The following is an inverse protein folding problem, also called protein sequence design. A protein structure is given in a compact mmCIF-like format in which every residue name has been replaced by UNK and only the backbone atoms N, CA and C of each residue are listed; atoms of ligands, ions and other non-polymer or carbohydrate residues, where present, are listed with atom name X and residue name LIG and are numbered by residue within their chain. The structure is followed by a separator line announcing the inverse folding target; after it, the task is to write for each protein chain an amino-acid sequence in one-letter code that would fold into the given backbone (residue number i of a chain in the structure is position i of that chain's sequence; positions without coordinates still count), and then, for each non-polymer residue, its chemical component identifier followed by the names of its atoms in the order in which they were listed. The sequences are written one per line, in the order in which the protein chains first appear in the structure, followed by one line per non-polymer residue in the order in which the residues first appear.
data_IF_033293740485
#
_entry.id   IF_033293740485
#
_cell.length_a   1.000
_cell.length_b   1.000
_cell.length_c   1.000
_cell.angle_alpha   90.00
_cell.angle_beta   90.00
_cell.angle_gamma   90.00
#
_symmetry.space_group_name_H-M   'P 1'
#
loop_
_entity.id
_entity.type
_entity.pdbx_description
1 polymer ?
#
# COMPACT_ATOMS: atom_id res chain seq x y z
N UNK A 1 -44.38 -8.36 -5.16
CA UNK A 1 -44.15 -7.27 -5.68
C UNK A 1 -42.82 -7.30 -4.91
N UNK A 2 -41.58 -7.06 -5.52
CA UNK A 2 -40.47 -6.82 -5.60
C UNK A 2 -39.38 -6.82 -4.34
N UNK A 3 -38.46 -7.33 -4.07
CA UNK A 3 -37.37 -7.50 -3.68
C UNK A 3 -36.08 -7.19 -4.16
N UNK A 4 -35.08 -6.46 -3.68
CA UNK A 4 -33.99 -6.23 -3.63
C UNK A 4 -33.76 -4.70 -4.50
N UNK A 5 -33.70 -3.69 -3.36
CA UNK A 5 -32.56 -2.53 -3.80
C UNK A 5 -30.76 -3.24 -3.97
N UNK A 6 -30.46 -2.96 -5.00
CA UNK A 6 -29.21 -3.25 -5.16
C UNK A 6 -28.44 -2.02 -4.91
N UNK A 7 -27.87 -2.09 -3.80
CA UNK A 7 -26.69 -0.74 -3.12
C UNK A 7 -25.21 -1.33 -3.56
N UNK A 8 -25.50 -0.32 -4.76
CA UNK A 8 -23.77 -0.80 -5.27
C UNK A 8 -22.63 -0.39 -3.53
N UNK A 9 -22.34 -1.19 -3.48
CA UNK A 9 -21.56 -1.12 -2.03
C UNK A 9 -20.45 0.22 -2.49
N UNK A 10 -20.29 1.07 -1.98
CA UNK A 10 -18.98 1.81 -2.50
C UNK A 10 -18.10 1.01 -0.78
N UNK A 11 -16.96 0.92 -1.47
CA UNK A 11 -15.82 0.38 -0.14
C UNK A 11 -15.66 1.17 0.75
N UNK A 12 -15.64 0.55 1.97
CA UNK A 12 -15.05 1.09 3.18
C UNK A 12 -14.25 1.81 3.23
N UNK A 13 -13.70 3.17 4.29
CA UNK A 13 -12.99 3.82 4.11
C UNK A 13 -11.31 2.79 4.90
N UNK A 14 -11.90 1.70 5.64
CA UNK A 14 -11.11 0.76 6.01
C UNK A 14 -10.74 -0.39 4.65
N UNK A 15 -11.37 -0.40 3.71
CA UNK A 15 -11.40 -1.70 2.82
C UNK A 15 -10.49 -0.51 1.63
N UNK A 16 -10.44 0.38 1.59
CA UNK A 16 -9.61 1.57 0.71
C UNK A 16 -7.96 1.93 1.22
N UNK A 17 -8.47 1.81 2.86
CA UNK A 17 -6.69 1.71 3.28
C UNK A 17 -5.95 0.12 3.69
N UNK A 18 -6.71 -0.96 3.61
CA UNK A 18 -6.37 -2.09 3.30
C UNK A 18 -5.67 -2.38 1.94
N UNK A 19 -6.97 -1.61 0.91
CA UNK A 19 -6.01 -2.22 -0.62
C UNK A 19 -4.65 -1.10 -0.67
N UNK A 20 -4.57 -0.06 -0.50
CA UNK A 20 -3.75 0.84 -0.79
C UNK A 20 -2.55 -0.27 0.38
N UNK A 21 -2.97 -0.36 1.49
CA UNK A 21 -1.15 -0.66 2.06
C UNK A 21 -0.89 -1.79 1.41
N UNK A 22 -1.97 -2.71 1.24
CA UNK A 22 -1.39 -4.38 0.25
C UNK A 22 -0.54 -3.94 -1.14
N UNK A 23 -1.02 -2.47 -1.29
CA UNK A 23 -0.55 -2.14 -2.55
C UNK A 23 0.76 -1.86 -2.30
N UNK A 24 0.92 -0.48 -1.32
CA UNK A 24 2.23 -0.66 -1.42
C UNK A 24 3.21 -1.67 -0.85
N UNK A 25 3.05 -2.32 -0.14
CA UNK A 25 3.89 -3.35 0.40
C UNK A 25 4.14 -4.23 -1.28
N UNK A 26 3.38 -4.39 -1.56
CA UNK A 26 3.50 -5.33 -3.34
C UNK A 26 4.70 -4.79 -3.97
N UNK A 27 4.29 -3.51 -4.33
CA UNK A 27 4.87 -2.58 -5.35
C UNK A 27 6.43 -2.42 -4.61
N UNK A 28 6.72 -2.16 -2.89
CA UNK A 28 7.92 -1.88 -2.43
C UNK A 28 8.92 -3.01 -2.78
N UNK A 29 7.86 -4.44 -2.51
CA UNK A 29 8.85 -5.92 -3.10
C UNK A 29 9.45 -6.12 -4.66
N UNK A 30 8.56 -5.49 -4.98
CA UNK A 30 9.39 -5.55 -6.23
C UNK A 30 10.35 -4.43 -6.89
N UNK A 31 10.66 -3.60 -5.75
CA UNK A 31 11.38 -2.42 -6.05
C UNK A 31 12.33 -3.21 -5.29
N UNK A 32 12.71 -3.83 -4.14
CA UNK A 32 13.80 -4.22 -3.49
C UNK A 32 14.35 -5.17 -4.55
N UNK A 33 13.47 -6.12 -5.24
CA UNK A 33 14.41 -7.14 -5.96
C UNK A 33 14.78 -6.68 -7.48
N UNK A 34 14.10 -5.30 -8.14
CA UNK A 34 14.57 -4.35 -9.18
C UNK A 34 16.28 -3.78 -8.61
N UNK A 35 16.10 -3.25 -7.03
CA UNK A 35 17.49 -2.60 -6.58
C UNK A 35 18.59 -3.72 -6.59
N UNK A 36 18.43 -4.88 -5.57
CA UNK A 36 19.32 -5.97 -5.87
C UNK A 36 19.78 -6.45 -7.05
N UNK A 37 18.60 -6.47 -8.11
CA UNK A 37 19.84 -7.24 -9.61
C UNK A 37 19.74 -5.27 -10.30
N UNK A 38 20.14 -3.98 -9.97
CA UNK A 38 20.11 -3.01 -11.01
C UNK A 38 21.68 -3.18 -11.50
N UNK A 39 22.10 -3.11 -12.32
CA UNK A 39 23.75 -3.24 -12.64
C UNK A 39 24.12 -1.70 -13.05
N UNK A 40 23.12 -0.56 -13.37
CA UNK A 40 22.99 0.83 -13.45
C UNK A 40 23.19 1.65 -12.07
N UNK A 41 24.05 1.98 -11.62
CA UNK A 41 24.29 2.73 -10.19
C UNK A 41 22.99 4.16 -10.23
N UNK A 42 22.97 4.74 -11.44
CA UNK A 42 22.03 6.04 -11.33
C UNK A 42 20.61 5.83 -11.14
N UNK A 43 20.28 4.44 -12.29
CA UNK A 43 19.20 3.84 -12.05
C UNK A 43 18.79 3.38 -10.45
N UNK A 44 19.75 2.59 -9.89
CA UNK A 44 19.75 1.81 -8.36
C UNK A 44 19.37 2.95 -7.57
N UNK A 45 19.97 4.59 -7.75
CA UNK A 45 19.66 5.21 -6.86
C UNK A 45 18.54 5.94 -6.72
N UNK A 46 17.73 5.97 -8.61
CA UNK A 46 16.36 6.13 -8.02
C UNK A 46 15.53 5.53 -7.50
N UNK A 47 15.81 4.49 -7.93
CA UNK A 47 14.94 3.09 -7.58
C UNK A 47 15.00 3.06 -5.70
N UNK A 48 15.70 3.19 -5.77
CA UNK A 48 16.10 3.52 -3.59
C UNK A 48 15.37 4.42 -3.46
N UNK A 49 15.90 5.73 -3.89
CA UNK A 49 14.46 7.22 -3.45
C UNK A 49 13.01 6.62 -3.61
N UNK A 50 12.73 6.46 -4.60
CA UNK A 50 11.30 5.86 -5.15
C UNK A 50 10.89 4.35 -3.82
N UNK A 51 11.62 3.64 -3.15
CA UNK A 51 11.52 2.77 -2.08
C UNK A 51 11.16 3.44 -0.94
N UNK A 52 12.28 4.50 -0.32
CA UNK A 52 12.19 5.28 1.13
C UNK A 52 10.93 5.36 0.88
N UNK A 53 10.16 6.43 -0.63
CA UNK A 53 8.67 7.43 -0.80
C UNK A 53 7.73 6.23 -0.30
N UNK A 54 7.75 5.24 -0.85
CA UNK A 54 6.77 3.94 -0.86
C UNK A 54 6.77 3.28 0.50
N UNK A 55 7.81 3.40 1.06
CA UNK A 55 7.86 2.85 2.61
C UNK A 55 7.08 3.82 3.42
N UNK A 56 7.56 4.77 3.43
CA UNK A 56 6.79 6.14 4.10
C UNK A 56 5.29 6.57 4.22
N UNK A 57 5.21 6.19 2.61
CA UNK A 57 3.56 6.14 2.39
C UNK A 57 2.86 4.47 2.86
N UNK A 58 3.43 3.47 3.13
CA UNK A 58 2.77 2.51 3.94
C UNK A 58 2.81 2.71 5.05
N UNK A 59 4.17 3.95 5.58
CA UNK A 59 4.19 3.70 7.07
C UNK A 59 2.46 4.64 7.95
N UNK A 60 2.10 5.98 6.41
CA UNK A 60 1.68 6.98 6.75
C UNK A 60 0.44 5.79 6.85
N UNK A 61 -0.42 4.92 5.74
CA UNK A 61 -1.64 4.22 5.85
C UNK A 61 -1.55 3.46 7.42
N UNK A 62 -0.20 2.72 7.71
CA UNK A 62 -0.29 1.45 8.82
C UNK A 62 -0.68 2.31 10.07
N UNK A 63 0.31 3.56 10.52
CA UNK A 63 -0.18 4.56 11.35
C UNK A 63 -1.62 5.13 12.01
N UNK A 64 -2.45 5.08 10.32
CA UNK A 64 -3.84 5.95 9.99
C UNK A 64 -4.75 4.90 10.48
N UNK A 65 -4.38 3.80 10.02
CA UNK A 65 -5.44 2.31 10.21
C UNK A 65 -5.00 1.81 11.61
N UNK A 66 -4.31 1.98 12.24
CA UNK A 66 -3.49 1.46 13.81
C UNK A 66 -4.16 2.39 14.68
N UNK A 67 -4.10 4.08 14.74
CA UNK A 67 -4.66 4.50 15.05
C UNK A 67 -6.80 4.75 15.45
N UNK A 68 -7.05 4.40 14.09
CA UNK A 68 -8.53 3.82 13.91
C UNK A 68 -9.13 2.49 14.86
N UNK A 69 -7.82 1.89 14.89
CA UNK A 69 -8.52 0.31 15.52
C UNK A 69 -8.48 -0.57 14.29
N UNK A 70 -7.92 -0.13 13.19
CA UNK A 70 -8.28 -1.29 12.09
C UNK A 70 -6.63 -2.07 11.62
N UNK A 71 -5.92 -1.76 12.36
CA UNK A 71 -4.59 -2.75 12.18
C UNK A 71 -4.34 -3.18 13.58
N UNK A 72 -3.95 -4.74 13.69
CA UNK A 72 -3.81 -5.57 14.27
C UNK A 72 -2.06 -5.46 14.34
N UNK A 73 -1.47 -4.77 15.26
CA UNK A 73 -0.13 -4.91 15.65
C UNK A 73 0.52 -6.38 15.85
N UNK A 74 1.04 -6.78 15.35
CA UNK A 74 1.96 -7.90 15.67
C UNK A 74 3.10 -8.06 16.84
#
# INVERSE_FOLDING_TARGET
MQHQGQTTGFASDKDILQDLLMTEKHVSGMYDTAIMECANEALRNTLKQIQDDEQNHAKMIFDLMNKKGWYKVQ
#
